data_IF_223032438762
#
_entry.id   IF_223032438762
#
_cell.length_a   1.000
_cell.length_b   1.000
_cell.length_c   1.000
_cell.angle_alpha   90.00
_cell.angle_beta   90.00
_cell.angle_gamma   90.00
#
_symmetry.space_group_name_H-M   'P 1'
#
loop_
_entity.id
_entity.type
_entity.pdbx_description
1 polymer ?
#
# COMPACT_ATOMS: atom_id res chain seq x y z
N UNK A 1 0.87 -20.69 -69.25
CA UNK A 1 2.04 -20.88 -68.49
C UNK A 1 1.72 -19.24 -67.81
N UNK A 2 1.41 -19.34 -66.60
CA UNK A 2 2.31 -19.37 -65.11
C UNK A 2 3.40 -18.13 -65.21
N UNK A 3 3.32 -16.88 -64.63
CA UNK A 3 3.49 -16.92 -62.92
C UNK A 3 2.77 -15.32 -62.42
N UNK A 4 2.15 -15.65 -61.32
CA UNK A 4 2.06 -14.32 -60.65
C UNK A 4 3.77 -14.06 -60.03
N UNK A 5 3.63 -12.85 -59.69
CA UNK A 5 4.60 -11.87 -58.95
C UNK A 5 3.43 -11.22 -58.01
N UNK A 6 3.14 -11.54 -56.27
CA UNK A 6 2.62 -10.73 -55.09
C UNK A 6 4.31 -10.23 -54.73
N UNK A 7 3.83 -9.29 -53.54
CA UNK A 7 4.74 -8.62 -52.30
C UNK A 7 5.46 -7.30 -52.74
N UNK A 8 5.13 -6.17 -51.66
CA UNK A 8 4.63 -6.44 -50.43
C UNK A 8 4.18 -4.90 -49.59
N UNK A 9 3.21 -5.04 -48.88
CA UNK A 9 2.47 -4.26 -48.38
C UNK A 9 3.56 -3.78 -47.20
N UNK A 10 4.10 -2.10 -46.89
CA UNK A 10 5.13 -2.71 -45.92
C UNK A 10 4.07 -1.86 -44.81
N UNK A 11 4.16 -2.99 -44.00
CA UNK A 11 3.06 -2.36 -42.91
C UNK A 11 4.08 -2.30 -41.74
N UNK A 12 4.30 -0.77 -41.31
CA UNK A 12 5.06 -0.25 -40.64
C UNK A 12 3.94 -0.47 -39.26
N UNK A 13 3.49 -1.60 -38.67
CA UNK A 13 3.28 -1.90 -37.80
C UNK A 13 4.15 -0.89 -35.98
N UNK A 14 3.18 0.07 -36.23
CA UNK A 14 3.79 0.77 -34.71
C UNK A 14 2.80 0.13 -33.90
N UNK A 15 3.57 -0.79 -32.96
CA UNK A 15 2.56 -1.10 -31.55
C UNK A 15 2.81 0.19 -30.70
N UNK A 16 2.01 0.85 -30.81
CA UNK A 16 1.45 1.60 -29.38
C UNK A 16 0.91 0.24 -28.67
N UNK A 17 1.86 -0.28 -27.93
CA UNK A 17 1.13 -0.79 -26.66
C UNK A 17 0.37 -0.13 -25.74
N UNK A 18 -1.30 0.32 -25.89
CA UNK A 18 -2.13 0.70 -24.96
C UNK A 18 -1.82 -0.14 -23.96
N UNK A 19 -1.18 0.43 -22.85
CA UNK A 19 -1.05 -0.24 -21.62
C UNK A 19 -2.48 -0.03 -20.97
N UNK A 20 -2.91 -1.11 -21.07
CA UNK A 20 -4.03 -1.58 -20.15
C UNK A 20 -4.19 -0.47 -18.86
N UNK A 21 -4.45 -0.40 -17.88
CA UNK A 21 -4.71 -0.06 -16.95
C UNK A 21 -3.89 -1.44 -15.83
N UNK A 22 -2.90 -1.73 -15.46
CA UNK A 22 -2.96 -2.96 -14.40
C UNK A 22 -3.84 -2.56 -13.70
N UNK A 23 -5.08 -3.67 -13.08
CA UNK A 23 -5.91 -2.89 -11.68
C UNK A 23 -5.00 -3.16 -10.59
N UNK A 24 -4.98 -1.36 -10.47
CA UNK A 24 -3.72 -1.68 -8.89
C UNK A 24 -4.94 -1.84 -7.40
N UNK A 25 -3.86 -3.00 -7.30
CA UNK A 25 -4.31 -3.44 -6.39
C UNK A 25 -4.51 -2.53 -4.78
N UNK A 26 -5.92 -2.18 -4.48
CA UNK A 26 -6.01 -1.38 -3.56
C UNK A 26 -5.95 -2.02 -2.28
N UNK A 27 -6.00 -1.45 -1.14
CA UNK A 27 -5.77 -1.31 -0.06
C UNK A 27 -7.28 -1.02 0.85
N UNK A 28 -8.22 -2.39 1.10
CA UNK A 28 -9.39 -1.64 2.01
C UNK A 28 -9.31 -0.78 3.11
N UNK A 29 -9.55 0.43 3.73
CA UNK A 29 -9.81 0.46 4.95
C UNK A 29 -10.87 0.08 5.96
N UNK A 30 -10.43 -0.84 6.79
CA UNK A 30 -11.28 -1.88 7.59
C UNK A 30 -12.22 -1.61 7.97
N UNK A 31 -12.23 0.43 8.47
CA UNK A 31 -13.55 0.95 9.16
C UNK A 31 -14.76 1.49 8.43
N UNK A 32 -14.49 1.94 7.09
CA UNK A 32 -15.49 2.37 5.81
C UNK A 32 -15.04 1.96 4.40
N UNK A 33 -14.22 1.11 4.08
CA UNK A 33 -14.77 -0.02 2.97
C UNK A 33 -13.95 0.81 1.72
N UNK A 34 -13.77 1.75 2.08
CA UNK A 34 -12.86 2.78 1.03
C UNK A 34 -11.75 2.27 0.66
N UNK A 35 -10.86 2.29 -0.87
CA UNK A 35 -9.93 1.85 -1.04
C UNK A 35 -9.16 2.70 -1.06
N UNK A 36 -7.66 2.67 -0.78
CA UNK A 36 -6.41 2.92 -0.81
C UNK A 36 -5.43 3.10 -1.88
N UNK A 37 -4.64 3.21 -2.10
CA UNK A 37 -3.78 2.96 -3.30
C UNK A 37 -2.71 1.99 -2.11
N UNK A 38 -2.06 1.18 -2.48
CA UNK A 38 -0.79 0.24 -2.32
C UNK A 38 0.05 1.93 -1.84
N UNK A 39 0.74 1.83 -0.60
CA UNK A 39 1.44 3.20 -0.69
C UNK A 39 3.04 2.76 -1.58
N UNK A 40 3.43 4.07 -1.74
CA UNK A 40 4.97 3.45 -2.37
C UNK A 40 6.39 3.52 -1.23
N UNK A 41 6.01 4.59 -0.23
CA UNK A 41 6.83 4.98 0.93
C UNK A 41 6.06 4.12 1.86
N UNK A 42 6.75 3.00 3.03
CA UNK A 42 6.10 2.70 4.06
C UNK A 42 7.07 3.54 5.36
N UNK A 43 7.58 4.19 5.12
CA UNK A 43 7.78 5.26 6.41
C UNK A 43 6.38 6.35 6.38
N UNK A 44 5.84 6.37 5.28
CA UNK A 44 4.87 7.42 5.55
C UNK A 44 3.62 6.62 6.37
N UNK A 45 3.01 7.48 7.12
CA UNK A 45 1.58 7.40 7.76
C UNK A 45 0.42 7.72 6.50
N UNK A 46 -0.46 7.22 6.27
CA UNK A 46 -1.55 7.54 5.01
C UNK A 46 -2.58 7.47 5.90
N UNK A 47 -3.62 8.64 5.66
CA UNK A 47 -4.53 9.15 6.40
C UNK A 47 -5.73 8.78 5.14
N UNK A 48 -6.79 8.07 5.76
CA UNK A 48 -8.38 7.65 5.31
C UNK A 48 -8.82 8.61 5.72
N UNK A 49 -10.21 9.20 4.53
CA UNK A 49 -11.27 9.91 4.54
C UNK A 49 -12.19 9.86 5.85
N UNK A 50 -12.44 8.58 6.32
CA UNK A 50 -12.91 8.17 7.38
C UNK A 50 -12.43 8.88 8.94
N UNK A 51 -11.14 9.38 8.97
CA UNK A 51 -10.64 9.36 9.87
C UNK A 51 -9.29 8.98 10.43
N UNK A 52 -9.59 7.50 9.64
CA UNK A 52 -8.40 6.37 10.13
C UNK A 52 -7.28 6.91 9.26
N UNK A 53 -6.07 6.10 9.95
CA UNK A 53 -4.87 5.98 9.86
C UNK A 53 -3.89 4.70 9.32
N UNK A 54 -3.15 4.65 8.40
CA UNK A 54 -2.69 2.99 8.38
C UNK A 54 -1.22 3.42 7.71
N UNK A 55 -0.22 2.60 8.44
CA UNK A 55 1.26 2.59 7.85
C UNK A 55 1.59 0.77 7.49
N UNK A 56 2.27 0.79 6.74
CA UNK A 56 3.18 -0.71 5.93
C UNK A 56 4.55 -0.76 6.99
N UNK A 57 4.65 -1.28 7.82
CA UNK A 57 5.88 -1.59 8.42
C UNK A 57 6.46 -3.27 8.34
N UNK A 58 7.57 -3.32 9.02
CA UNK A 58 8.39 -4.50 9.31
C UNK A 58 6.89 -5.27 10.45
N UNK A 59 6.97 -6.35 10.74
CA UNK A 59 6.80 -7.33 11.70
C UNK A 59 7.27 -6.85 12.77
N UNK A 60 8.48 -6.60 13.07
CA UNK A 60 9.56 -6.43 14.07
C UNK A 60 9.24 -4.99 14.66
N UNK A 61 8.89 -3.89 13.39
CA UNK A 61 8.44 -2.02 14.09
C UNK A 61 7.13 -1.96 13.93
N UNK A 62 6.57 -3.15 14.32
CA UNK A 62 4.75 -2.83 14.71
C UNK A 62 4.32 -1.60 15.61
N UNK A 63 4.87 -2.37 16.89
CA UNK A 63 4.66 -1.07 18.09
C UNK A 63 5.49 0.18 18.34
N UNK A 64 6.55 0.28 17.43
CA UNK A 64 6.90 1.72 16.89
C UNK A 64 5.81 2.45 15.71
N UNK A 65 6.05 1.89 14.92
CA UNK A 65 4.40 1.73 13.89
C UNK A 65 2.80 2.81 14.45
N UNK A 66 2.71 1.70 15.52
CA UNK A 66 1.68 1.99 16.10
C UNK A 66 1.50 3.22 17.34
N UNK A 67 3.05 3.71 17.60
CA UNK A 67 3.10 4.98 18.19
C UNK A 67 3.61 6.56 17.06
N UNK A 68 3.89 5.54 15.89
CA UNK A 68 3.81 6.99 15.10
C UNK A 68 2.73 7.59 14.34
N UNK A 69 1.49 6.25 14.52
CA UNK A 69 0.38 6.69 13.99
C UNK A 69 -0.64 6.98 15.16
N UNK A 70 -0.34 6.84 16.42
CA UNK A 70 -0.51 7.73 17.82
C UNK A 70 -0.27 9.45 17.39
N UNK A 71 1.01 9.78 17.59
CA UNK A 71 1.64 10.92 17.16
C UNK A 71 1.11 11.31 16.15
N UNK A 72 0.25 11.20 14.92
CA UNK A 72 -0.21 11.13 14.29
C UNK A 72 -1.88 11.74 14.30
N UNK A 73 -2.26 10.80 15.11
CA UNK A 73 -3.74 10.90 15.76
C UNK A 73 -4.38 11.64 16.66
N UNK A 74 -2.96 12.06 17.48
CA UNK A 74 -3.60 12.81 18.65
C UNK A 74 -1.94 14.02 18.81
N UNK A 75 -2.94 15.29 19.52
CA UNK A 75 -1.81 16.56 19.93
C UNK A 75 -1.25 16.05 21.13
N UNK A 76 0.04 17.10 21.58
CA UNK A 76 1.02 16.39 22.59
C UNK A 76 0.27 15.97 24.12
N UNK A 77 -0.82 17.23 24.38
CA UNK A 77 -1.77 16.77 25.27
C UNK A 77 -2.56 15.94 25.51
N UNK A 78 -2.73 15.41 24.51
CA UNK A 78 -4.54 14.33 24.34
C UNK A 78 -3.46 13.04 24.52
N UNK A 79 -2.00 12.87 24.41
CA UNK A 79 -1.11 11.98 24.38
C UNK A 79 -0.79 11.44 25.57
N UNK A 80 -0.52 12.68 26.53
CA UNK A 80 0.18 12.43 27.73
C UNK A 80 -1.55 11.96 28.90
N UNK A 81 -2.78 12.47 28.50
CA UNK A 81 -3.99 12.05 28.70
C UNK A 81 -3.71 10.32 28.63
N UNK A 82 -3.70 10.08 28.07
CA UNK A 82 -4.02 8.76 27.09
C UNK A 82 -3.25 7.80 27.33
N UNK A 83 -1.88 7.94 27.26
CA UNK A 83 -0.99 7.47 28.32
C UNK A 83 -1.31 6.83 29.83
N UNK A 84 -1.88 7.45 30.46
CA UNK A 84 -2.20 7.77 31.73
C UNK A 84 -3.55 6.88 32.35
N UNK A 85 -4.41 6.46 31.37
CA UNK A 85 -6.01 6.11 31.64
C UNK A 85 -5.81 4.43 30.82
N UNK A 86 -6.69 3.78 31.59
CA UNK A 86 -6.75 2.41 31.10
C UNK A 86 -8.24 2.41 30.17
N UNK A 87 -8.31 3.06 29.05
CA UNK A 87 -9.33 3.24 28.51
C UNK A 87 -9.34 3.05 27.11
N UNK A 88 -10.18 2.05 25.66
CA UNK A 88 -9.84 2.25 24.52
C UNK A 88 -10.29 3.04 23.98
N UNK A 89 -9.25 3.66 23.30
CA UNK A 89 -9.02 5.31 22.57
C UNK A 89 -9.22 4.88 20.85
N UNK A 90 -8.71 3.86 20.92
CA UNK A 90 -8.85 3.28 19.10
C UNK A 90 -8.96 2.13 18.80
N UNK A 91 -9.71 1.61 17.87
CA UNK A 91 -9.29 0.26 17.19
C UNK A 91 -8.01 0.26 16.78
N UNK A 92 -7.89 -0.83 16.52
CA UNK A 92 -6.28 -1.30 15.64
C UNK A 92 -6.48 -2.79 14.96
N UNK A 93 -6.43 -2.53 13.73
CA UNK A 93 -6.69 -3.90 12.70
C UNK A 93 -5.06 -3.96 12.38
N UNK A 94 -4.68 -5.10 11.87
CA UNK A 94 -3.12 -5.79 11.97
C UNK A 94 -3.26 -6.93 11.02
N UNK A 95 -2.93 -6.71 9.78
CA UNK A 95 -2.78 -7.24 8.57
C UNK A 95 -1.30 -8.15 9.13
N UNK A 96 -0.96 -8.88 9.09
CA UNK A 96 0.21 -9.95 9.02
C UNK A 96 0.80 -10.57 8.07
N UNK A 97 -0.19 -10.51 6.94
CA UNK A 97 0.01 -11.21 5.26
C UNK A 97 0.48 -10.34 4.14
N UNK A 98 0.79 -9.16 4.52
CA UNK A 98 1.30 -8.03 3.82
C UNK A 98 1.74 -8.62 2.68
N UNK A 99 3.20 -9.00 2.69
CA UNK A 99 4.34 -9.77 1.56
C UNK A 99 3.23 -10.33 1.00
N UNK A 100 2.19 -11.02 0.80
CA UNK A 100 1.85 -11.74 0.26
C UNK A 100 0.99 -10.69 -0.90
N UNK A 101 -0.05 -9.87 -0.50
CA UNK A 101 -0.34 -8.59 -1.61
C UNK A 101 0.46 -7.82 -2.16
N UNK A 102 2.46 -7.72 -1.78
CA UNK A 102 2.96 -7.04 -2.19
C UNK A 102 3.26 -7.80 -3.35
N UNK A 103 3.74 -9.41 -3.12
CA UNK A 103 4.18 -10.34 -3.97
C UNK A 103 3.61 -10.55 -5.38
N UNK A 104 1.70 -9.80 -5.39
CA UNK A 104 0.85 -10.44 -6.13
C UNK A 104 0.88 -8.85 -6.93
N UNK A 105 1.46 -7.69 -6.03
CA UNK A 105 1.81 -6.54 -7.03
C UNK A 105 2.96 -6.51 -7.87
N UNK A 106 4.00 -7.06 -7.51
CA UNK A 106 5.33 -6.84 -7.69
C UNK A 106 5.26 -7.65 -9.33
N UNK A 107 4.54 -9.30 -9.25
CA UNK A 107 4.62 -9.82 -10.14
C UNK A 107 3.83 -9.29 -11.31
N UNK A 108 3.12 -8.12 -11.38
CA UNK A 108 1.92 -7.59 -11.73
C UNK A 108 2.97 -6.49 -12.72
N UNK A 109 4.20 -5.49 -11.73
CA UNK A 109 5.25 -4.48 -12.35
C UNK A 109 6.40 -4.56 -11.76
N UNK A 110 7.19 -4.80 -12.52
CA UNK A 110 8.27 -5.20 -12.04
C UNK A 110 9.25 -3.86 -11.50
N UNK A 111 9.27 -2.44 -12.09
CA UNK A 111 9.83 -1.57 -12.30
C UNK A 111 9.03 -0.86 -11.17
N UNK A 112 8.53 -0.89 -9.70
CA UNK A 112 7.41 -0.50 -9.05
C UNK A 112 8.73 -0.42 -7.74
N UNK A 113 9.24 -2.03 -7.62
CA UNK A 113 10.40 -2.78 -6.52
C UNK A 113 11.58 -1.73 -6.56
N UNK A 114 12.01 -0.53 -7.22
CA UNK A 114 13.17 0.24 -6.89
C UNK A 114 12.85 1.53 -5.98
N UNK A 115 11.42 1.51 -5.85
CA UNK A 115 11.08 2.62 -5.04
C UNK A 115 10.78 1.99 -3.65
N UNK A 116 10.30 0.77 -3.13
CA UNK A 116 10.34 0.04 -2.06
C UNK A 116 11.55 -0.50 -1.20
N UNK A 117 13.33 -0.02 -2.05
CA UNK A 117 14.68 0.25 -1.49
C UNK A 117 14.55 0.52 0.51
N UNK A 118 13.84 1.00 1.40
CA UNK A 118 14.21 1.12 2.47
C UNK A 118 13.82 -0.29 3.25
N UNK A 119 13.37 -1.00 2.57
CA UNK A 119 12.42 -2.50 3.21
C UNK A 119 13.64 -3.94 3.21
N UNK A 120 13.99 -4.23 4.13
CA UNK A 120 14.61 -5.55 4.82
C UNK A 120 13.96 -6.76 4.22
N UNK A 121 13.92 -6.81 2.77
CA UNK A 121 13.40 -7.83 1.55
C UNK A 121 13.44 -9.59 2.61
N UNK A 122 14.07 -9.32 3.35
CA UNK A 122 14.14 -10.92 4.30
C UNK A 122 12.50 -10.75 5.64
N UNK A 123 12.35 -9.53 5.78
CA UNK A 123 11.44 -9.20 6.76
C UNK A 123 10.41 -9.63 6.41
N UNK A 124 9.50 -9.98 7.24
CA UNK A 124 7.97 -10.16 6.79
C UNK A 124 7.27 -8.81 6.77
N UNK A 125 6.13 -7.57 6.08
CA UNK A 125 5.46 -6.96 6.28
C UNK A 125 4.24 -7.23 7.30
N UNK A 126 3.98 -6.15 7.96
CA UNK A 126 2.01 -5.86 8.64
C UNK A 126 1.76 -4.43 7.68
N UNK A 127 0.42 -5.09 7.81
CA UNK A 127 -0.37 -3.20 7.64
C UNK A 127 -0.66 -3.11 8.88
N UNK A 128 -0.53 -2.34 9.41
CA UNK A 128 -1.50 -1.36 10.57
C UNK A 128 -2.45 -0.15 10.14
N UNK A 129 -3.99 -0.67 10.89
CA UNK A 129 -4.51 0.66 10.73
C UNK A 129 -5.27 0.98 12.44
N UNK A 130 -5.26 2.28 12.46
CA UNK A 130 -5.78 2.97 13.32
C UNK A 130 -6.89 3.57 13.34
N UNK A 131 -7.91 3.68 14.22
CA UNK A 131 -8.73 4.99 13.99
C UNK A 131 -9.32 5.02 15.56
N UNK A 132 -9.35 6.81 15.92
CA UNK A 132 -9.72 6.57 17.08
C UNK A 132 -11.33 6.42 17.23
N UNK A 133 -11.89 6.79 18.41
CA UNK A 133 -12.73 6.09 18.87
C UNK A 133 -14.36 7.80 18.91
N UNK A 134 -13.78 8.58 18.26
CA UNK A 134 -14.49 9.84 18.88
C UNK A 134 -14.58 10.87 17.44
#
# INVERSE_FOLDING_TARGET
MKKHAIWGIDVAMSMARSKRPVPKHIIVCPFCEMGQPIPTDFDAIHRCQCGACFKVCGHHAMEDSMSDIAEELWEEDELDFIRSVPMDFCNVVVERDFDRLLDLKQTADPNEISRFCKYDVGSPLSLIWVKRLF
#
